data_IF_196185822266
#
_entry.id   IF_196185822266
#
_cell.length_a   1.000
_cell.length_b   1.000
_cell.length_c   1.000
_cell.angle_alpha   90.00
_cell.angle_beta   90.00
_cell.angle_gamma   90.00
#
_symmetry.space_group_name_H-M   'P 1'
#
loop_
_entity.id
_entity.type
_entity.pdbx_description
1 polymer ?
#
# COMPACT_ATOMS: atom_id res chain seq x y z
N UNK A 1 14.34 -5.66 4.42
CA UNK A 1 13.86 -4.34 5.11
C UNK A 1 12.39 -4.27 4.54
N UNK A 2 11.53 -3.51 5.36
CA UNK A 2 10.28 -3.16 5.34
C UNK A 2 10.15 -1.76 4.54
N UNK A 3 9.50 -1.93 3.52
CA UNK A 3 9.06 -0.54 3.11
C UNK A 3 7.53 -0.10 2.94
N UNK A 4 7.47 1.07 3.63
CA UNK A 4 5.47 1.36 4.17
C UNK A 4 4.95 2.15 3.40
N UNK A 5 3.79 1.76 2.92
CA UNK A 5 2.85 3.03 2.29
C UNK A 5 1.92 3.23 2.81
N UNK A 6 1.86 4.72 2.73
CA UNK A 6 0.45 4.85 4.09
C UNK A 6 -0.48 5.25 3.09
N UNK A 7 -2.13 5.20 3.46
CA UNK A 7 -3.19 5.61 2.98
C UNK A 7 -3.32 7.19 2.11
N UNK A 8 -4.49 7.05 2.06
CA UNK A 8 -4.47 8.23 1.13
C UNK A 8 -5.21 9.31 2.27
N UNK A 9 -4.73 10.72 1.59
CA UNK A 9 -4.77 12.02 2.78
C UNK A 9 -3.82 11.66 3.91
N UNK A 10 -2.73 11.13 3.71
CA UNK A 10 -1.97 10.77 5.25
C UNK A 10 -0.52 10.91 5.11
N UNK A 11 0.79 10.92 5.68
CA UNK A 11 2.07 10.91 5.53
C UNK A 11 2.60 9.81 5.88
N UNK A 12 4.47 10.07 5.58
CA UNK A 12 5.03 8.83 6.22
C UNK A 12 5.05 8.95 7.45
N UNK A 13 4.63 9.76 8.31
CA UNK A 13 4.64 10.39 9.86
C UNK A 13 3.58 9.29 10.56
N UNK A 14 2.44 8.54 9.44
CA UNK A 14 1.18 8.16 9.91
C UNK A 14 1.54 6.91 11.07
N UNK A 15 0.78 6.98 11.99
CA UNK A 15 0.67 6.01 13.47
C UNK A 15 0.48 4.69 12.89
N UNK A 16 -0.21 4.57 11.38
CA UNK A 16 -0.11 2.78 11.12
C UNK A 16 1.48 2.53 10.65
N UNK A 17 2.39 3.58 10.09
CA UNK A 17 3.45 3.09 9.95
C UNK A 17 4.40 3.62 11.39
N UNK A 18 4.28 4.37 12.04
CA UNK A 18 5.33 3.96 12.94
C UNK A 18 4.38 2.88 14.24
N UNK A 19 3.18 1.91 14.08
CA UNK A 19 3.10 0.94 14.39
C UNK A 19 3.53 -0.45 14.53
N UNK A 20 3.98 -0.36 12.90
CA UNK A 20 4.71 -1.30 12.01
C UNK A 20 6.09 -1.40 12.07
N UNK A 21 6.52 -0.08 12.53
CA UNK A 21 8.31 -0.29 13.08
C UNK A 21 8.46 -0.89 14.08
N UNK A 22 7.46 0.33 15.46
CA UNK A 22 7.57 -0.65 16.76
C UNK A 22 6.95 -2.34 17.13
N UNK A 23 6.32 -2.47 16.06
CA UNK A 23 5.57 -4.09 16.34
C UNK A 23 6.57 -5.14 15.50
N UNK A 24 7.13 -4.85 14.15
CA UNK A 24 7.67 -5.82 13.33
C UNK A 24 8.99 -6.08 14.31
N UNK A 25 9.69 -5.14 14.96
CA UNK A 25 11.21 -5.76 15.39
C UNK A 25 11.99 -5.39 14.29
N UNK A 26 12.01 -4.80 12.98
CA UNK A 26 12.28 -4.63 12.30
C UNK A 26 12.70 -3.03 11.10
N UNK A 27 13.58 -2.79 10.70
CA UNK A 27 14.04 -1.84 10.10
C UNK A 27 12.81 -1.63 9.33
N UNK A 28 12.13 -0.34 9.19
CA UNK A 28 10.80 0.48 7.90
C UNK A 28 11.29 1.35 8.06
N UNK A 29 11.15 1.61 6.45
CA UNK A 29 11.36 2.80 6.23
C UNK A 29 9.88 3.44 5.57
N UNK A 30 9.46 4.30 6.04
CA UNK A 30 7.92 4.72 5.87
C UNK A 30 8.02 5.58 4.62
N UNK A 31 7.92 5.47 3.20
CA UNK A 31 8.16 6.37 2.13
C UNK A 31 6.31 7.27 2.02
N UNK A 32 6.72 8.31 1.35
CA UNK A 32 5.89 9.70 1.38
C UNK A 32 5.50 10.13 -0.10
N UNK A 33 4.25 10.23 -0.29
CA UNK A 33 3.51 10.43 -1.65
C UNK A 33 2.69 11.64 -1.66
N UNK A 34 2.40 12.74 -2.65
CA UNK A 34 2.04 13.74 -2.11
C UNK A 34 0.42 13.27 -3.04
N UNK A 35 -0.40 13.43 -2.18
CA UNK A 35 -2.17 13.51 -2.64
C UNK A 35 -1.97 14.01 -3.50
N UNK A 36 -1.70 15.38 -3.54
CA UNK A 36 -1.91 16.86 -4.77
C UNK A 36 -1.63 16.34 -6.20
N UNK A 37 -0.84 15.56 -5.87
CA UNK A 37 0.37 15.31 -7.71
C UNK A 37 -0.74 13.92 -8.00
N UNK A 38 -0.18 14.03 -9.32
CA UNK A 38 -0.57 12.75 -10.35
C UNK A 38 -0.29 11.52 -10.12
N UNK A 39 -0.82 10.85 -9.92
CA UNK A 39 -0.76 9.40 -9.65
C UNK A 39 1.33 8.65 -10.15
N UNK A 40 1.28 8.35 -11.61
CA UNK A 40 2.73 8.05 -12.20
C UNK A 40 3.97 9.27 -11.21
N UNK A 41 4.14 10.63 -11.25
CA UNK A 41 4.28 11.31 -10.46
C UNK A 41 4.90 10.52 -8.84
N UNK A 42 3.79 10.30 -8.27
CA UNK A 42 4.20 9.33 -6.99
C UNK A 42 4.57 8.36 -6.86
N UNK A 43 3.98 7.37 -8.46
CA UNK A 43 4.57 5.83 -8.36
C UNK A 43 6.36 6.04 -8.45
N UNK A 44 6.84 7.22 -9.09
CA UNK A 44 7.89 7.28 -9.59
C UNK A 44 9.05 7.81 -8.65
N UNK A 45 8.33 8.75 -8.04
CA UNK A 45 8.90 9.17 -6.56
C UNK A 45 8.85 7.52 -5.78
N UNK A 46 7.96 7.31 -5.31
CA UNK A 46 7.88 6.25 -4.32
C UNK A 46 9.49 5.04 -4.53
N UNK A 47 8.85 4.92 -5.54
CA UNK A 47 9.68 3.51 -6.55
C UNK A 47 11.28 3.78 -6.61
N UNK A 48 11.26 5.17 -6.95
CA UNK A 48 12.93 5.42 -6.70
C UNK A 48 13.55 5.92 -5.34
N UNK A 49 12.51 6.20 -4.29
CA UNK A 49 12.71 5.94 -3.03
C UNK A 49 13.44 5.18 -2.12
N UNK A 50 12.37 3.53 -2.66
CA UNK A 50 12.75 2.64 -2.42
C UNK A 50 13.89 1.93 -2.89
N UNK A 51 13.97 2.32 -4.01
CA UNK A 51 15.14 1.38 -5.33
C UNK A 51 16.46 1.87 -4.49
N UNK A 52 17.17 3.26 -3.91
CA UNK A 52 17.90 3.33 -3.21
C UNK A 52 18.43 2.35 -1.96
N UNK A 53 17.90 1.94 -1.47
CA UNK A 53 18.01 1.02 -0.16
C UNK A 53 17.22 -0.26 -0.51
N UNK A 54 17.03 -0.98 -1.20
CA UNK A 54 16.36 -2.03 -1.54
C UNK A 54 17.47 -2.75 -1.66
N UNK A 55 17.82 -4.33 -0.79
CA UNK A 55 18.91 -5.13 -1.34
C UNK A 55 18.44 -6.44 -2.03
N UNK A 56 17.58 -6.50 -2.16
CA UNK A 56 16.16 -7.92 -2.68
C UNK A 56 15.91 -8.45 -1.83
N UNK A 57 15.98 -8.44 -0.44
CA UNK A 57 15.34 -9.15 0.70
C UNK A 57 14.45 -8.04 1.29
N UNK A 58 13.77 -7.76 0.66
CA UNK A 58 13.00 -6.32 0.68
C UNK A 58 11.50 -6.92 0.14
N UNK A 59 10.61 -5.91 1.58
CA UNK A 59 8.89 -6.48 1.13
C UNK A 59 8.31 -4.71 1.28
N UNK A 60 7.39 -4.70 0.08
CA UNK A 60 6.73 -3.27 0.23
C UNK A 60 5.42 -3.46 1.16
N UNK A 61 5.17 -3.34 2.15
CA UNK A 61 3.52 -3.17 3.04
C UNK A 61 2.91 -1.82 2.42
N UNK A 62 1.39 -1.82 2.43
CA UNK A 62 0.43 -0.81 2.02
C UNK A 62 -0.62 -1.05 2.32
N UNK A 63 -1.40 -0.47 2.48
CA UNK A 63 -2.28 0.22 3.52
C UNK A 63 -3.58 1.06 2.65
N UNK A 64 -4.77 0.92 2.15
CA UNK A 64 -5.82 1.24 1.66
C UNK A 64 -4.96 1.99 -0.01
N UNK A 65 -5.24 3.14 -0.25
CA UNK A 65 -4.32 3.77 -1.43
C UNK A 65 -2.90 3.14 -1.31
N UNK A 66 -1.95 3.03 0.08
CA UNK A 66 -1.03 2.79 0.03
C UNK A 66 -0.46 1.61 -0.72
N UNK A 67 -1.72 0.65 -0.47
CA UNK A 67 -2.03 -0.70 -0.62
C UNK A 67 -1.91 -1.00 -2.63
N UNK A 68 -2.58 -0.13 -2.90
CA UNK A 68 -2.33 0.34 -4.51
C UNK A 68 -1.26 0.71 -5.08
N UNK A 69 -0.37 1.73 -4.04
CA UNK A 69 0.58 1.83 -4.25
C UNK A 69 1.87 0.89 -4.40
N UNK A 70 1.44 -0.01 -3.54
CA UNK A 70 2.65 -0.78 -2.95
C UNK A 70 2.56 -2.12 -4.14
N UNK A 71 1.18 -2.38 -4.74
CA UNK A 71 1.14 -3.20 -5.88
C UNK A 71 2.22 -2.64 -7.04
N UNK A 72 1.62 -1.66 -7.29
CA UNK A 72 2.14 -1.13 -8.90
C UNK A 72 3.63 -0.92 -8.49
N UNK A 73 4.35 -0.45 -7.28
CA UNK A 73 5.60 -0.79 -7.04
C UNK A 73 6.33 -1.40 -7.53
N UNK A 74 5.39 -2.89 -6.22
CA UNK A 74 6.01 -4.28 -6.36
C UNK A 74 5.86 -4.77 -7.70
N UNK A 75 4.78 -4.14 -8.90
CA UNK A 75 4.91 -4.52 -10.13
C UNK A 75 7.20 -3.89 -11.23
N UNK A 76 6.82 -2.20 -10.51
CA UNK A 76 7.90 -1.63 -11.25
C UNK A 76 8.94 -2.15 -10.44
N UNK A 77 9.80 -3.05 -9.54
CA UNK A 77 10.39 -3.14 -8.87
C UNK A 77 11.10 -4.56 -8.63
N UNK A 78 9.86 -5.38 -9.58
CA UNK A 78 9.62 -6.95 -9.67
C UNK A 78 9.99 -7.60 -8.09
N UNK A 79 9.68 -6.97 -7.02
CA UNK A 79 9.54 -7.10 -5.50
C UNK A 79 8.24 -7.79 -5.48
N UNK A 80 8.01 -8.37 -3.76
CA UNK A 80 7.14 -8.56 -3.47
C UNK A 80 6.30 -7.87 -2.30
N UNK A 81 5.26 -7.87 -2.19
CA UNK A 81 4.47 -7.04 -1.37
C UNK A 81 3.00 -7.73 -0.11
N UNK A 82 2.94 -6.79 0.52
CA UNK A 82 2.16 -7.06 1.88
C UNK A 82 0.94 -5.97 1.67
N UNK A 83 -0.67 -6.35 1.49
CA UNK A 83 -1.17 -5.20 1.23
C UNK A 83 -2.36 -5.45 2.16
N UNK A 84 -3.33 -4.36 2.78
CA UNK A 84 -4.09 -4.69 3.57
C UNK A 84 -5.09 -3.52 2.86
N UNK A 85 -6.57 -4.09 2.66
CA UNK A 85 -7.27 -3.36 2.05
C UNK A 85 -7.00 -2.44 0.83
N UNK A 86 -6.13 -2.66 -0.01
CA UNK A 86 -5.69 -2.41 -0.96
C UNK A 86 -7.06 -1.58 -2.03
N UNK A 87 -6.47 -0.41 -2.01
CA UNK A 87 -7.85 0.07 -3.36
C UNK A 87 -7.65 -0.23 -4.37
N UNK A 88 -8.88 -1.01 -4.50
CA UNK A 88 -9.22 -1.88 -6.29
C UNK A 88 -9.59 -1.01 -7.42
N UNK A 89 -10.54 0.04 -6.96
CA UNK A 89 -10.94 1.05 -7.80
C UNK A 89 -10.49 2.41 -7.58
N UNK A 90 -9.48 2.92 -7.80
CA UNK A 90 -8.60 3.63 -7.34
C UNK A 90 -9.29 5.15 -7.69
N UNK A 91 -10.06 5.28 -8.89
CA UNK A 91 -10.49 6.59 -9.87
C UNK A 91 -12.09 6.60 -9.18
N UNK A 92 -12.50 5.31 -8.89
CA UNK A 92 -14.30 5.54 -8.36
C UNK A 92 -13.83 5.42 -7.14
N UNK A 93 -13.07 4.88 -6.16
CA UNK A 93 -13.02 5.36 -4.60
C UNK A 93 -12.41 6.62 -4.43
N UNK A 94 -11.67 7.21 -5.07
CA UNK A 94 -11.28 8.85 -4.77
C UNK A 94 -12.39 9.68 -5.45
N UNK A 95 -12.86 9.36 -6.16
CA UNK A 95 -13.82 10.66 -6.25
C UNK A 95 -14.34 11.43 -5.81
N UNK A 96 -14.91 11.21 -4.48
CA UNK A 96 -15.11 11.72 -3.47
C UNK A 96 -15.19 12.42 -2.31
N UNK A 97 -14.07 12.81 -3.04
CA UNK A 97 -12.60 13.55 -2.15
C UNK A 97 -12.29 14.73 -2.87
N UNK A 98 -12.87 14.69 -4.33
CA UNK A 98 -12.45 15.79 -5.34
C UNK A 98 -12.77 17.71 -4.69
N UNK A 99 -12.10 18.18 -4.74
CA UNK A 99 -12.34 19.48 -4.19
C UNK A 99 -11.12 20.18 -2.87
N UNK A 100 -11.18 20.57 -2.21
CA UNK A 100 -10.66 21.22 -1.00
C UNK A 100 -10.39 19.45 0.26
N UNK A 101 -9.62 19.35 0.89
CA UNK A 101 -9.16 18.38 2.02
C UNK A 101 -7.89 18.98 2.84
N UNK A 102 -7.79 18.48 3.83
CA UNK A 102 -6.89 18.62 5.08
C UNK A 102 -6.12 17.00 5.11
N UNK A 103 -5.04 17.20 4.71
CA UNK A 103 -4.01 16.13 5.00
C UNK A 103 -4.35 15.90 6.88
N UNK A 104 -4.28 14.58 7.37
CA UNK A 104 -4.82 14.14 8.54
C UNK A 104 -3.64 13.82 9.59
N UNK A 105 -2.50 13.51 8.61
CA UNK A 105 -1.43 13.67 9.66
C UNK A 105 -0.58 15.06 9.72
N UNK A 106 -1.01 15.92 8.72
CA UNK A 106 0.03 17.20 8.78
C UNK A 106 -0.87 18.03 9.03
N UNK A 107 -1.71 18.30 8.87
CA UNK A 107 -3.27 19.52 8.80
C UNK A 107 -2.76 20.38 7.38
N UNK A 108 -2.40 20.30 6.81
CA UNK A 108 -2.15 20.96 5.69
C UNK A 108 -3.62 20.85 4.41
N UNK A 109 -3.65 22.14 4.14
CA UNK A 109 -5.00 22.48 2.95
C UNK A 109 -4.47 22.02 1.80
N UNK A 110 -5.16 21.31 0.65
CA UNK A 110 -5.00 21.20 -0.63
C UNK A 110 -6.30 20.91 -1.05
N UNK A 111 -6.00 20.98 -2.33
CA UNK A 111 -6.98 20.70 -3.38
C UNK A 111 -6.88 19.02 -4.35
N UNK A 112 -7.85 18.48 -4.52
CA UNK A 112 -7.83 17.55 -5.23
C UNK A 112 -8.61 17.62 -6.17
N UNK A 113 -8.18 17.40 -7.59
CA UNK A 113 -8.62 18.20 -8.66
C UNK A 113 -8.53 16.79 -9.75
N UNK A 114 -9.76 17.31 -10.88
CA UNK A 114 -9.95 16.26 -11.97
C UNK A 114 -8.61 15.74 -12.40
N UNK A 115 -7.82 16.47 -12.94
CA UNK A 115 -6.42 15.73 -13.85
C UNK A 115 -5.73 15.05 -12.90
N UNK A 116 -5.95 15.47 -11.07
CA UNK A 116 -5.02 14.41 -10.39
C UNK A 116 -5.76 13.22 -10.51
N UNK A 117 -7.56 13.38 -10.37
CA UNK A 117 -8.28 11.79 -9.97
C UNK A 117 -8.09 11.61 -11.57
N UNK A 118 -8.31 11.84 -12.31
CA UNK A 118 -7.91 11.20 -13.85
C UNK A 118 -6.52 10.27 -14.14
N UNK A 119 -6.02 10.78 -13.58
CA UNK A 119 -4.40 10.36 -13.42
C UNK A 119 -4.78 8.64 -12.99
N UNK A 120 -5.17 8.47 -12.06
CA UNK A 120 -5.70 7.04 -11.42
C UNK A 120 -6.04 6.47 -12.34
N UNK A 121 -5.70 5.02 -12.31
CA UNK A 121 -6.38 3.66 -13.49
C UNK A 121 -7.64 3.57 -12.83
N UNK A 122 -8.63 3.10 -13.78
CA UNK A 122 -10.01 2.72 -13.06
C UNK A 122 -10.06 1.48 -12.17
N UNK A 123 -9.25 0.43 -11.87
CA UNK A 123 -8.76 -0.60 -11.33
C UNK A 123 -7.65 -1.22 -11.38
N UNK A 124 -7.22 -1.57 -9.99
CA UNK A 124 -6.27 -2.22 -9.46
C UNK A 124 -6.07 -3.83 -10.49
N UNK A 125 -5.10 -4.15 -10.85
CA UNK A 125 -4.77 -5.12 -11.32
C UNK A 125 -3.21 -5.82 -10.72
N UNK A 126 -3.99 -7.26 -9.83
CA UNK A 126 -2.85 -7.75 -9.48
C UNK A 126 -1.96 -7.90 -9.56
N UNK A 127 -0.34 -7.96 -9.30
CA UNK A 127 0.91 -8.23 -10.05
C UNK A 127 0.91 -9.60 -10.30
N UNK A 128 0.97 -9.98 -11.56
CA UNK A 128 1.42 -11.42 -12.10
C UNK A 128 2.80 -12.03 -11.88
N UNK A 129 2.74 -13.15 -11.53
CA UNK A 129 4.15 -13.71 -11.40
C UNK A 129 4.85 -13.63 -9.83
N UNK A 130 4.37 -12.13 -9.33
CA UNK A 130 5.24 -11.43 -8.15
C UNK A 130 4.51 -11.95 -6.92
N UNK A 131 5.02 -12.98 -5.65
CA UNK A 131 4.28 -12.71 -4.83
C UNK A 131 3.95 -11.46 -4.22
N UNK A 132 2.48 -12.01 -3.77
CA UNK A 132 1.25 -10.45 -3.33
C UNK A 132 0.74 -10.76 -2.06
N UNK A 133 0.93 -10.70 -0.98
CA UNK A 133 -0.53 -11.19 0.40
C UNK A 133 -1.26 -10.15 0.00
N UNK A 134 -2.31 -10.46 0.22
CA UNK A 134 -3.67 -9.25 0.04
C UNK A 134 -4.28 -9.51 1.32
N UNK A 135 -4.95 -8.92 2.31
CA UNK A 135 -5.29 -9.20 3.60
C UNK A 135 -6.92 -7.92 3.09
N UNK A 136 -8.18 -8.38 3.48
CA UNK A 136 -9.22 -7.27 3.05
C UNK A 136 -10.15 -7.72 4.05
N UNK A 137 -10.82 -6.52 4.94
CA UNK A 137 -12.16 -6.70 5.98
C UNK A 137 -13.22 -6.89 5.46
N UNK A 138 -14.43 -7.32 5.57
CA UNK A 138 -15.38 -7.99 5.38
C UNK A 138 -16.38 -6.11 6.16
N UNK A 139 -16.08 -5.89 7.24
CA UNK A 139 -16.43 -4.90 7.40
C UNK A 139 -15.55 -3.26 7.10
N UNK A 140 -15.34 -3.26 6.01
CA UNK A 140 -14.35 -2.05 5.63
C UNK A 140 -15.61 -0.82 5.27
N UNK A 141 -15.94 -0.01 6.33
CA UNK A 141 -16.69 1.60 6.58
C UNK A 141 -16.09 2.37 4.99
N UNK A 142 -14.86 2.13 4.98
CA UNK A 142 -14.45 3.25 3.87
C UNK A 142 -14.37 2.84 2.45
N UNK A 143 -14.35 1.56 2.30
CA UNK A 143 -13.79 1.10 1.12
C UNK A 143 -15.80 -0.09 0.75
N UNK A 144 -16.66 -0.13 0.86
CA UNK A 144 -17.33 -0.87 1.37
C UNK A 144 -17.34 -1.75 -0.21
N UNK A 145 -17.33 -3.11 -0.41
CA UNK A 145 -17.73 -3.75 -1.15
C UNK A 145 -16.09 -4.30 -1.72
N UNK A 146 -15.27 -3.60 -0.93
CA UNK A 146 -13.72 -4.03 -1.76
C UNK A 146 -13.18 -5.02 -1.62
N UNK A 147 -13.49 -5.51 -0.16
CA UNK A 147 -12.71 -7.12 0.08
C UNK A 147 -13.31 -7.89 -1.04
N UNK A 148 -14.30 -8.08 -1.71
CA UNK A 148 -14.75 -9.12 -2.82
C UNK A 148 -13.98 -8.87 -4.12
N UNK A 149 -13.60 -7.59 -4.24
CA UNK A 149 -12.92 -7.24 -5.64
C UNK A 149 -11.42 -8.06 -5.40
N UNK A 150 -10.63 -7.81 -3.95
CA UNK A 150 -9.18 -8.67 -3.46
C UNK A 150 -9.45 -9.90 -3.44
N UNK A 151 -10.12 -10.52 -3.33
CA UNK A 151 -10.39 -11.75 -3.15
C UNK A 151 -10.43 -12.25 -3.81
N UNK A 152 -11.43 -11.28 -5.29
CA UNK A 152 -11.08 -12.09 -6.42
C UNK A 152 -10.00 -11.76 -7.36
N UNK A 153 -9.44 -10.49 -7.00
CA UNK A 153 -8.13 -10.48 -7.70
C UNK A 153 -6.61 -11.32 -7.35
N UNK A 154 -6.41 -11.61 -5.94
CA UNK A 154 -5.61 -11.86 -5.23
C UNK A 154 -5.31 -13.11 -5.27
N UNK A 155 -4.45 -14.02 -5.45
CA UNK A 155 -4.68 -15.60 -5.46
C UNK A 155 -3.58 -15.82 -3.78
N UNK A 156 -3.02 -15.47 -3.22
CA UNK A 156 -2.64 -15.27 -1.56
C UNK A 156 -3.33 -13.97 -0.87
N UNK A 157 -4.60 -14.88 -0.62
CA UNK A 157 -5.44 -13.63 0.21
C UNK A 157 -6.56 -13.89 1.37
N UNK A 158 -6.39 -13.53 2.22
CA UNK A 158 -7.08 -13.57 3.68
C UNK A 158 -7.77 -12.71 4.34
N UNK A 159 -9.19 -13.13 4.60
CA UNK A 159 -9.96 -11.96 5.24
C UNK A 159 -9.71 -11.91 6.39
N UNK A 160 -9.76 -10.36 7.29
CA UNK A 160 -9.36 -9.81 8.40
C UNK A 160 -10.58 -9.57 9.24
N UNK A 161 -10.86 -9.74 10.36
CA UNK A 161 -11.61 -9.16 11.41
C UNK A 161 -11.19 -7.89 11.35
N UNK A 162 -11.14 -6.73 11.01
CA UNK A 162 -10.90 -5.61 11.28
C UNK A 162 -11.82 -4.73 10.31
N UNK A 163 -11.39 -3.22 11.04
CA UNK A 163 -12.40 -2.32 9.72
C UNK A 163 -11.41 -1.83 8.78
N UNK A 164 -11.28 -0.70 8.14
CA UNK A 164 -10.70 -0.37 6.88
C UNK A 164 -9.20 -0.10 7.59
N UNK A 165 -9.30 0.40 8.73
CA UNK A 165 -7.55 0.34 9.20
C UNK A 165 -6.59 -0.69 9.59
N UNK A 166 -5.71 -1.04 9.42
CA UNK A 166 -5.13 -1.96 10.53
C UNK A 166 -4.57 -1.58 12.13
N UNK A 167 -5.85 -1.77 12.80
CA UNK A 167 -5.26 -1.78 14.34
C UNK A 167 -4.08 -2.60 15.07
N UNK A 168 -4.03 -3.49 14.56
CA UNK A 168 -2.45 -4.50 15.10
C UNK A 168 -1.84 -5.23 13.95
N UNK A 169 -0.43 -4.94 13.95
CA UNK A 169 0.35 -5.72 12.78
C UNK A 169 0.80 -7.02 13.17
N UNK A 170 0.86 -7.09 14.67
CA UNK A 170 1.94 -8.48 15.76
C UNK A 170 1.20 -9.61 14.80
N UNK A 171 0.00 -9.74 14.55
CA UNK A 171 -0.49 -10.82 13.47
C UNK A 171 -0.24 -11.34 12.56
N UNK A 172 0.36 -10.38 11.66
CA UNK A 172 1.45 -10.32 10.27
C UNK A 172 2.26 -10.62 10.33
N UNK A 173 3.13 -9.82 11.29
CA UNK A 173 4.93 -10.13 11.28
C UNK A 173 5.26 -11.12 10.80
N UNK A 174 4.75 -12.21 11.27
CA UNK A 174 5.35 -13.77 10.83
C UNK A 174 5.07 -13.87 9.07
N UNK A 175 4.27 -13.77 8.95
CA UNK A 175 3.50 -13.57 7.46
C UNK A 175 4.52 -12.44 6.57
N UNK A 176 4.80 -11.16 7.02
CA UNK A 176 5.60 -9.83 6.48
C UNK A 176 6.64 -10.75 6.36
N UNK A 177 7.60 -10.62 7.19
CA UNK A 177 9.11 -11.75 6.89
C UNK A 177 9.16 -12.90 6.32
N UNK A 178 8.43 -13.50 6.44
CA UNK A 178 8.02 -14.45 4.94
C UNK A 178 8.34 -14.22 3.73
N UNK A 179 7.88 -12.79 3.41
CA UNK A 179 7.77 -12.26 2.39
C UNK A 179 8.70 -11.60 1.84
N UNK A 180 9.51 -10.85 2.92
CA UNK A 180 10.56 -9.67 2.97
C UNK A 180 11.50 -10.92 2.75
N UNK A 181 11.47 -12.49 2.72
CA UNK A 181 13.00 -13.27 2.32
C UNK A 181 12.42 -13.96 1.40
N UNK A 182 11.56 -14.28 0.58
CA UNK A 182 10.17 -14.60 -0.61
C UNK A 182 11.63 -14.68 -2.19
N UNK A 183 11.91 -13.42 -1.84
CA UNK A 183 13.37 -13.60 -3.57
C UNK A 183 14.54 -13.74 -2.88
N UNK A 184 14.62 -13.85 -1.99
CA UNK A 184 16.36 -13.72 -1.64
C UNK A 184 16.75 -15.38 -1.53
N UNK A 185 15.64 -16.28 -2.11
CA UNK A 185 16.09 -17.42 -2.91
C UNK A 185 17.48 -17.08 -3.36
N UNK A 186 19.00 -17.01 -3.46
CA UNK A 186 19.89 -16.96 -4.43
C UNK A 186 19.17 -17.78 -5.34
N UNK A 187 19.39 -17.48 -7.03
CA UNK A 187 19.39 -18.78 -7.83
C UNK A 187 20.97 -19.98 -7.70
N UNK A 188 21.59 -19.28 -6.86
CA UNK A 188 23.14 -20.58 -7.33
C UNK A 188 23.05 -21.34 -5.48
N UNK A 189 22.15 -21.57 -4.91
CA UNK A 189 22.26 -23.64 -4.29
C UNK A 189 21.13 -24.73 -4.97
#
# INVERSE_FOLDING_TARGET
MIFYVHGFNSSKESSTGKMLAEQSGRPVVCLGYDCSRPFKKNLEKLSLEAWKDMDGFDVIVGTSLGGFYACEMARELQTCAVVFNPAMKPKSQLKKFLGGNVNFATGEKWMFTDDILDSYPEELKAPKGLPVKAYASREDEVLPGNGELVQKAFNDFEWVDSGHRVADFRKYIDEIKKYENILGVSPNE
#
